data_IF_708366144704
#
_entry.id   IF_708366144704
#
_cell.length_a   1.000
_cell.length_b   1.000
_cell.length_c   1.000
_cell.angle_alpha   90.00
_cell.angle_beta   90.00
_cell.angle_gamma   90.00
#
_symmetry.space_group_name_H-M   'P 1'
#
loop_
_entity.id
_entity.type
_entity.pdbx_description
1 polymer ?
#
# COMPACT_ATOMS: atom_id res chain seq x y z
N UNK A 1 -1.65 -17.93 8.32
CA UNK A 1 -0.80 -17.04 7.68
C UNK A 1 -0.41 -16.86 6.43
N UNK A 2 -1.50 -16.60 5.41
CA UNK A 2 -0.78 -16.89 3.46
C UNK A 2 -0.02 -15.11 3.68
N UNK A 3 1.22 -14.86 2.72
CA UNK A 3 2.29 -13.51 2.85
C UNK A 3 1.87 -13.48 1.12
N UNK A 4 1.51 -12.37 0.41
CA UNK A 4 1.61 -12.02 -1.12
C UNK A 4 2.57 -11.12 -1.11
N UNK A 5 3.16 -11.17 -1.81
CA UNK A 5 4.57 -9.98 -2.14
C UNK A 5 4.55 -9.91 -3.53
N UNK A 6 4.44 -8.11 -3.87
CA UNK A 6 4.52 -7.20 -5.30
C UNK A 6 6.11 -8.03 -5.77
N UNK A 7 6.12 -8.03 -6.75
CA UNK A 7 7.43 -7.88 -7.79
C UNK A 7 7.52 -7.44 -8.71
N UNK A 8 8.62 -6.49 -8.75
CA UNK A 8 9.15 -6.03 -10.40
C UNK A 8 8.49 -4.57 -9.89
N UNK A 9 8.18 -3.94 -8.72
CA UNK A 9 7.49 -2.61 -8.65
C UNK A 9 7.60 -2.30 -6.90
N UNK A 10 8.26 -1.13 -6.57
CA UNK A 10 8.61 -0.80 -5.32
C UNK A 10 7.74 0.74 -4.97
N UNK A 11 6.66 1.09 -4.20
CA UNK A 11 6.06 1.85 -4.03
C UNK A 11 6.61 2.76 -2.69
N UNK A 12 8.04 3.06 -2.95
CA UNK A 12 8.58 4.25 -1.55
C UNK A 12 7.92 5.42 -1.95
N UNK A 13 8.00 6.21 -1.26
CA UNK A 13 7.38 7.77 -0.98
C UNK A 13 7.29 8.45 -2.10
N UNK A 14 8.70 8.51 -2.22
CA UNK A 14 9.05 9.25 -3.71
C UNK A 14 8.34 9.06 -4.70
N UNK A 15 8.15 7.82 -4.91
CA UNK A 15 7.17 7.43 -6.28
C UNK A 15 5.51 7.54 -6.01
N UNK A 16 5.16 7.92 -4.55
CA UNK A 16 3.64 8.00 -4.72
C UNK A 16 3.04 9.89 -4.18
N UNK A 17 4.18 10.84 -3.84
CA UNK A 17 3.81 12.10 -3.15
C UNK A 17 4.83 12.80 -4.10
N UNK A 18 4.83 14.06 -4.22
CA UNK A 18 5.40 15.46 -4.67
C UNK A 18 6.41 15.18 -3.26
N UNK A 19 7.47 15.70 -4.06
CA UNK A 19 9.07 16.29 -3.18
C UNK A 19 9.26 17.59 -3.53
N UNK A 20 10.62 17.75 -2.79
CA UNK A 20 11.41 18.94 -3.41
C UNK A 20 12.03 18.70 -5.24
N UNK A 21 11.97 18.03 -5.55
CA UNK A 21 12.48 17.69 -6.90
C UNK A 21 11.12 17.84 -7.73
N UNK A 22 9.97 17.77 -7.25
CA UNK A 22 9.52 18.10 -8.16
C UNK A 22 8.74 19.40 -8.42
N UNK A 23 9.67 20.19 -7.85
CA UNK A 23 9.37 21.78 -7.92
C UNK A 23 9.03 22.33 -8.95
N UNK A 24 10.31 21.95 -10.03
CA UNK A 24 10.21 21.99 -11.12
C UNK A 24 9.89 21.17 -12.19
N UNK A 25 9.05 20.66 -11.69
CA UNK A 25 8.67 19.52 -12.59
C UNK A 25 6.95 19.14 -12.62
N UNK A 26 6.32 19.94 -12.77
CA UNK A 26 4.31 19.71 -11.87
C UNK A 26 4.00 18.33 -13.04
N UNK A 27 4.25 18.05 -14.01
CA UNK A 27 4.10 16.54 -14.66
C UNK A 27 4.44 15.26 -13.66
N UNK A 28 5.65 15.16 -13.15
CA UNK A 28 6.05 14.51 -11.97
C UNK A 28 5.53 14.76 -10.45
N UNK A 29 4.83 16.02 -10.56
CA UNK A 29 4.28 15.70 -8.85
C UNK A 29 2.72 14.93 -9.34
N UNK A 30 2.04 15.68 -10.73
CA UNK A 30 1.00 14.56 -11.09
C UNK A 30 0.74 13.24 -11.12
N UNK A 31 2.10 12.84 -11.65
CA UNK A 31 1.97 11.53 -12.18
C UNK A 31 2.13 10.22 -10.45
N UNK A 32 2.84 11.25 -10.17
CA UNK A 32 3.02 10.63 -8.04
C UNK A 32 1.91 10.21 -7.54
N UNK A 33 1.26 11.63 -7.63
CA UNK A 33 -0.58 11.60 -6.93
C UNK A 33 -1.67 10.83 -7.81
N UNK A 34 -0.79 10.71 -8.98
CA UNK A 34 -2.23 9.73 -9.83
C UNK A 34 -1.39 8.11 -9.33
N UNK A 35 -0.25 7.92 -9.14
CA UNK A 35 0.15 6.50 -8.86
C UNK A 35 -0.44 6.61 -7.28
N UNK A 36 -0.35 7.63 -6.73
CA UNK A 36 -0.94 7.09 -5.29
C UNK A 36 -2.31 6.67 -5.06
N UNK A 37 -3.07 7.36 -5.77
CA UNK A 37 -4.39 7.38 -6.20
C UNK A 37 -5.11 6.16 -6.25
N UNK A 38 -3.95 5.11 -7.42
CA UNK A 38 -4.66 4.32 -8.04
C UNK A 38 -4.09 3.10 -6.77
N UNK A 39 -2.89 3.34 -5.81
CA UNK A 39 -2.32 2.18 -5.52
C UNK A 39 -3.56 2.11 -3.67
N UNK A 40 -4.08 3.40 -3.62
CA UNK A 40 -5.18 3.49 -2.76
C UNK A 40 -6.69 2.50 -2.86
N UNK A 41 -6.39 2.51 -4.35
CA UNK A 41 -7.87 1.80 -4.95
C UNK A 41 -7.86 0.64 -5.11
N UNK A 42 -6.55 -0.23 -5.43
CA UNK A 42 -6.15 -1.02 -5.19
C UNK A 42 -6.30 -1.93 -4.12
N UNK A 43 -5.47 -1.03 -2.96
CA UNK A 43 -5.56 -1.50 -1.54
C UNK A 43 -7.16 -1.42 -1.39
N UNK A 44 -7.86 -0.20 -1.18
CA UNK A 44 -9.01 -0.37 -0.92
C UNK A 44 -10.11 -1.93 -1.68
N UNK A 45 -9.75 -2.15 -3.04
CA UNK A 45 -10.33 -3.43 -3.10
C UNK A 45 -10.47 -4.02 -2.64
N UNK A 46 -8.73 -4.93 -2.11
CA UNK A 46 -8.56 -5.85 -1.13
C UNK A 46 -9.56 -5.77 0.03
N UNK A 47 -9.39 -4.40 0.57
CA UNK A 47 -10.42 -4.42 1.78
C UNK A 47 -11.88 -4.77 2.00
N UNK A 48 -12.15 -4.47 0.40
CA UNK A 48 -13.50 -4.46 0.47
C UNK A 48 -14.28 -6.17 0.27
N UNK A 49 -13.15 -6.79 -0.13
CA UNK A 49 -12.90 -8.45 -0.77
C UNK A 49 -13.10 -9.08 0.87
N UNK A 50 -12.37 -8.48 1.92
CA UNK A 50 -12.11 -8.59 2.92
C UNK A 50 -13.34 -9.13 4.34
N UNK A 51 -13.81 -9.89 4.89
CA UNK A 51 -15.14 -10.25 6.04
C UNK A 51 -14.55 -8.67 7.12
N UNK A 52 -13.73 -9.50 7.71
CA UNK A 52 -12.70 -8.87 8.92
C UNK A 52 -12.82 -7.05 8.69
N UNK A 53 -11.15 -7.16 10.18
CA UNK A 53 -10.83 -5.94 9.90
C UNK A 53 -9.97 -5.87 9.09
N UNK A 54 -9.42 -4.96 8.86
CA UNK A 54 -8.12 -4.77 7.69
C UNK A 54 -7.65 -3.26 8.09
N UNK A 55 -6.06 -3.87 8.27
CA UNK A 55 -4.81 -2.80 8.74
C UNK A 55 -4.13 -2.38 7.51
N UNK A 56 -4.33 -1.08 7.35
CA UNK A 56 -3.50 -0.71 6.02
C UNK A 56 -1.89 0.10 6.65
N UNK A 57 -0.74 -0.25 6.39
CA UNK A 57 0.91 0.68 6.74
C UNK A 57 1.21 0.93 5.64
N UNK A 58 1.35 2.54 6.06
CA UNK A 58 2.03 3.32 4.63
C UNK A 58 2.78 4.49 5.16
N UNK A 59 3.51 4.90 4.66
CA UNK A 59 4.59 5.91 4.85
C UNK A 59 3.40 7.12 5.57
N UNK A 60 4.19 7.95 6.60
CA UNK A 60 3.14 8.72 7.33
C UNK A 60 2.64 9.60 6.18
N UNK A 61 3.13 10.54 5.19
CA UNK A 61 2.87 11.20 4.44
C UNK A 61 2.07 10.67 3.30
N UNK A 62 1.91 9.20 3.11
CA UNK A 62 0.79 8.63 2.29
C UNK A 62 -0.62 8.44 2.91
N UNK A 63 -0.10 7.86 4.17
CA UNK A 63 -1.47 7.79 5.01
C UNK A 63 -2.01 9.46 5.32
N UNK A 64 -1.72 10.36 5.13
CA UNK A 64 -2.16 11.79 5.56
C UNK A 64 -2.71 12.09 4.32
N UNK A 65 -1.98 11.72 3.45
CA UNK A 65 -2.75 12.13 1.96
C UNK A 65 -4.17 11.49 1.30
N UNK A 66 -3.87 10.27 1.99
CA UNK A 66 -4.96 9.07 1.34
C UNK A 66 -6.28 9.15 2.16
N UNK A 67 -5.93 9.45 3.28
CA UNK A 67 -7.55 10.58 4.28
C UNK A 67 -7.69 11.94 3.53
N UNK A 68 -7.43 12.07 3.09
CA UNK A 68 -7.68 13.35 2.29
C UNK A 68 -8.45 13.05 0.87
N UNK A 69 -7.84 11.87 0.01
CA UNK A 69 -8.62 11.77 -1.45
C UNK A 69 -9.82 11.18 -1.00
N UNK A 70 -10.75 10.40 0.08
CA UNK A 70 -11.81 10.58 0.08
C UNK A 70 -12.12 9.46 1.62
N UNK A 71 -13.16 8.81 1.36
CA UNK A 71 -13.54 8.17 2.44
C UNK A 71 -13.00 6.75 2.82
N UNK A 72 -12.76 6.09 3.80
CA UNK A 72 -12.42 4.83 3.91
C UNK A 72 -13.54 3.87 4.29
N UNK A 73 -13.43 2.54 3.75
CA UNK A 73 -14.45 1.46 4.26
C UNK A 73 -14.80 1.04 5.69
N UNK A 74 -15.66 0.80 6.47
CA UNK A 74 -15.49 0.80 8.34
C UNK A 74 -14.93 -0.24 8.77
N UNK A 75 -14.21 -1.47 7.75
CA UNK A 75 -13.30 -2.61 8.12
C UNK A 75 -11.76 -1.80 7.98
N UNK A 76 -11.44 -0.71 7.40
CA UNK A 76 -10.29 -0.55 7.21
C UNK A 76 -9.54 0.52 8.20
N UNK A 77 -8.94 0.45 9.21
CA UNK A 77 -7.69 0.98 9.72
C UNK A 77 -6.37 1.37 9.42
N UNK A 78 -6.02 2.68 9.21
CA UNK A 78 -5.26 3.10 8.66
C UNK A 78 -3.77 3.30 9.68
N UNK A 79 -2.39 3.22 9.52
CA UNK A 79 -1.47 3.17 10.11
C UNK A 79 0.09 3.56 9.37
N UNK A 80 1.21 4.16 10.46
CA UNK A 80 2.34 4.46 9.70
C UNK A 80 3.23 3.48 9.87
N UNK A 81 4.11 3.61 8.86
CA UNK A 81 5.49 2.95 9.42
C UNK A 81 6.42 3.70 10.54
N UNK A 82 7.17 3.08 11.64
CA UNK A 82 7.78 3.16 13.11
C UNK A 82 6.28 3.62 13.80
N UNK A 83 5.01 3.75 13.77
CA UNK A 83 4.59 4.21 14.48
C UNK A 83 3.23 2.75 14.41
N UNK A 84 3.70 1.37 14.57
CA UNK A 84 3.48 0.05 14.44
C UNK A 84 3.96 -0.48 16.17
N UNK A 85 5.27 -0.15 16.42
CA UNK A 85 5.99 -0.64 18.03
C UNK A 85 5.14 -0.30 18.77
N UNK A 86 4.95 -1.50 19.83
CA UNK A 86 4.18 -1.86 20.94
C UNK A 86 2.37 -1.53 20.78
N UNK A 87 2.20 -1.52 19.67
CA UNK A 87 1.15 -1.69 19.29
C UNK A 87 0.85 -3.26 19.31
N UNK A 88 -0.64 -3.81 19.98
CA UNK A 88 -1.30 -5.12 20.45
C UNK A 88 -2.89 -5.47 19.51
N UNK A 89 -3.62 -4.03 19.19
CA UNK A 89 -4.59 -3.99 18.81
C UNK A 89 -5.21 -4.57 17.75
N UNK A 90 -4.15 -5.11 16.79
CA UNK A 90 -4.26 -5.85 15.34
C UNK A 90 -4.03 -6.96 15.65
N UNK A 91 -3.28 -7.51 16.84
CA UNK A 91 -3.59 -9.36 17.30
C UNK A 91 -4.82 -10.13 17.42
N UNK A 92 -4.51 -10.69 17.60
CA UNK A 92 -5.73 -11.77 18.29
C UNK A 92 -5.65 -11.71 19.91
N UNK A 93 -6.77 -11.50 20.15
CA UNK A 93 -6.68 -11.44 21.80
C UNK A 93 -8.02 -11.63 22.46
N UNK A 94 -7.97 -11.90 23.92
CA UNK A 94 -9.63 -11.74 24.55
C UNK A 94 -10.39 -11.38 24.02
N UNK A 95 -11.47 -12.19 23.24
CA UNK A 95 -12.44 -11.52 22.65
C UNK A 95 -12.55 -10.74 21.45
N UNK A 96 -11.26 -10.72 21.04
CA UNK A 96 -11.01 -10.04 19.47
C UNK A 96 -9.99 -10.73 18.79
N UNK A 97 -11.10 -11.31 17.42
CA UNK A 97 -9.77 -11.89 16.26
C UNK A 97 -8.60 -11.29 15.69
N UNK A 98 -8.73 -10.35 15.73
CA UNK A 98 -7.28 -9.74 15.02
C UNK A 98 -7.84 -9.03 13.67
N UNK A 99 -6.94 -8.67 13.25
CA UNK A 99 -6.98 -8.40 11.56
C UNK A 99 -7.17 -9.63 10.49
N UNK A 100 -8.24 -9.49 9.64
CA UNK A 100 -8.37 -10.79 9.01
C UNK A 100 -7.33 -10.23 7.62
N UNK A 101 -7.05 -9.06 7.39
CA UNK A 101 -5.95 -8.71 6.18
C UNK A 101 -4.94 -7.76 6.90
N UNK A 102 -4.08 -7.66 6.52
CA UNK A 102 -2.51 -6.57 6.48
C UNK A 102 -1.80 -6.55 5.16
N UNK A 103 -2.13 -5.33 5.04
CA UNK A 103 -1.57 -4.53 3.50
C UNK A 103 -0.26 -3.46 4.09
N UNK A 104 1.02 -3.98 3.48
CA UNK A 104 1.95 -3.17 3.85
C UNK A 104 2.57 -2.52 2.64
N UNK A 105 2.48 -1.14 2.70
CA UNK A 105 2.70 -0.50 1.17
C UNK A 105 4.30 0.31 1.40
N UNK A 106 4.92 -0.14 0.32
CA UNK A 106 6.00 0.41 0.25
C UNK A 106 7.14 0.31 1.46
N UNK A 107 8.14 0.77 1.67
CA UNK A 107 9.25 0.52 2.78
C UNK A 107 9.74 1.67 3.25
N UNK A 108 10.53 1.94 4.50
CA UNK A 108 11.48 3.10 4.80
C UNK A 108 12.58 2.79 4.93
N UNK A 109 13.51 3.64 3.87
CA UNK A 109 14.47 3.45 3.18
C UNK A 109 15.65 4.61 4.00
N UNK A 110 16.73 4.74 4.64
CA UNK A 110 17.44 5.75 5.09
C UNK A 110 18.91 6.21 4.24
N UNK A 111 18.79 7.27 4.00
CA UNK A 111 20.07 8.08 3.10
C UNK A 111 20.92 7.25 3.38
N UNK A 112 22.22 7.17 2.49
CA UNK A 112 23.42 6.05 2.21
C UNK A 112 24.00 7.13 4.17
N UNK A 113 24.43 8.21 3.83
CA UNK A 113 25.15 9.30 4.77
C UNK A 113 24.08 9.12 6.29
N UNK A 114 22.80 8.76 6.12
CA UNK A 114 22.07 8.67 7.42
C UNK A 114 22.28 6.99 7.81
N UNK A 115 22.13 6.44 7.48
CA UNK A 115 23.33 4.98 7.82
C UNK A 115 24.31 5.04 8.01
N UNK A 116 25.57 5.54 7.48
CA UNK A 116 26.46 5.85 8.29
C UNK A 116 26.96 6.42 9.10
N UNK A 117 25.86 7.63 9.02
CA UNK A 117 26.45 8.70 10.61
C UNK A 117 25.77 7.69 11.93
N UNK A 118 24.56 6.74 11.74
CA UNK A 118 24.35 6.11 13.05
C UNK A 118 24.65 4.79 13.09
N UNK A 119 25.98 4.30 12.28
CA UNK A 119 26.80 3.26 12.11
C UNK A 119 28.41 3.97 13.09
N UNK A 120 28.43 4.52 12.76
CA UNK A 120 29.67 5.51 13.33
C UNK A 120 29.55 6.33 14.77
N UNK A 121 28.28 6.72 14.93
CA UNK A 121 27.45 6.84 16.81
C UNK A 121 27.68 5.72 17.09
N UNK A 122 27.03 4.18 16.71
CA UNK A 122 27.08 3.01 17.41
C UNK A 122 28.65 2.59 17.51
N UNK A 123 29.22 2.46 16.90
CA UNK A 123 30.72 1.57 16.70
C UNK A 123 31.50 2.43 17.53
N UNK A 124 31.68 4.05 17.40
CA UNK A 124 32.48 4.77 17.76
C UNK A 124 33.39 4.89 16.38
N UNK A 125 33.33 4.47 15.56
CA UNK A 125 34.55 4.30 14.84
C UNK A 125 33.70 4.82 12.93
N UNK A 126 34.69 5.40 12.26
CA UNK A 126 34.49 5.97 10.79
C UNK A 126 33.99 4.26 9.78
N UNK A 127 32.88 4.45 9.29
CA UNK A 127 32.99 3.61 8.44
C UNK A 127 33.68 3.16 7.31
N UNK A 128 34.19 2.16 7.01
CA UNK A 128 35.24 1.88 6.44
C UNK A 128 35.33 1.74 4.85
N UNK A 129 33.91 2.06 4.42
CA UNK A 129 33.41 2.59 2.63
C UNK A 129 32.28 4.11 3.18
N UNK A 130 32.78 5.24 2.77
CA UNK A 130 31.23 5.90 2.68
C UNK A 130 31.13 6.30 1.06
N UNK A 131 29.52 6.05 0.85
CA UNK A 131 28.86 6.15 -0.01
C UNK A 131 28.73 7.99 -0.50
N UNK A 132 29.32 8.48 -1.42
CA UNK A 132 28.87 9.69 -1.86
C UNK A 132 27.84 10.21 -2.58
N UNK A 133 26.85 8.37 -2.97
CA UNK A 133 25.47 8.69 -4.15
C UNK A 133 24.87 7.51 -3.40
N UNK A 134 23.89 7.24 -4.55
CA UNK A 134 22.91 6.01 -3.59
C UNK A 134 23.23 4.85 -3.27
N UNK A 135 22.79 4.11 -2.78
CA UNK A 135 23.07 2.86 -2.54
C UNK A 135 23.53 1.97 -3.99
N UNK A 136 24.21 1.04 -3.89
CA UNK A 136 24.19 -0.01 -4.90
C UNK A 136 22.98 -0.40 -5.20
N UNK A 137 22.79 -1.32 -5.97
CA UNK A 137 21.78 -2.57 -6.01
C UNK A 137 22.10 -3.72 -6.53
N UNK A 138 22.01 -4.51 -5.50
CA UNK A 138 22.46 -5.97 -5.99
C UNK A 138 21.54 -7.15 -6.22
N UNK A 139 22.05 -7.92 -6.97
CA UNK A 139 20.95 -8.95 -7.02
C UNK A 139 20.11 -9.86 -5.59
N UNK A 140 19.37 -9.70 -5.52
CA UNK A 140 18.68 -10.64 -4.43
C UNK A 140 17.58 -11.60 -5.07
N UNK A 141 16.70 -12.19 -4.00
CA UNK A 141 15.70 -13.29 -4.21
C UNK A 141 14.53 -12.87 -3.54
N UNK A 142 13.70 -12.85 -3.89
CA UNK A 142 12.44 -13.39 -2.91
C UNK A 142 11.86 -14.85 -2.91
N UNK A 143 12.34 -15.60 -1.83
CA UNK A 143 12.05 -16.77 -1.50
C UNK A 143 10.65 -17.09 -0.90
N UNK A 144 10.29 -18.34 -1.84
CA UNK A 144 8.78 -19.15 -1.57
C UNK A 144 8.67 -20.48 -0.86
N UNK A 145 7.38 -20.30 -0.24
CA UNK A 145 7.32 -21.18 0.28
C UNK A 145 7.41 -22.60 -0.04
N UNK A 146 7.27 -22.89 -1.55
CA UNK A 146 7.82 -24.04 -2.30
C UNK A 146 9.29 -24.48 -2.56
N UNK A 147 10.08 -23.72 -1.80
CA UNK A 147 11.17 -23.98 -2.01
C UNK A 147 11.61 -23.11 -3.30
N UNK A 148 10.48 -22.37 -4.01
CA UNK A 148 11.46 -21.66 -5.22
C UNK A 148 11.75 -20.54 -5.05
N UNK A 149 12.44 -19.58 -6.22
CA UNK A 149 12.73 -17.88 -5.71
C UNK A 149 12.11 -17.36 -6.82
N UNK A 150 12.16 -16.24 -6.41
CA UNK A 150 11.93 -14.97 -7.85
C UNK A 150 13.23 -14.29 -7.74
N UNK A 151 13.79 -13.81 -8.81
CA UNK A 151 15.16 -12.60 -8.55
C UNK A 151 14.28 -11.28 -8.60
N UNK A 152 15.03 -10.53 -7.82
CA UNK A 152 14.76 -9.02 -7.50
C UNK A 152 16.17 -8.21 -7.14
N UNK A 153 16.37 -7.35 -7.06
CA UNK A 153 17.60 -6.13 -6.87
C UNK A 153 17.29 -5.36 -5.46
N UNK A 154 18.36 -5.71 -4.75
CA UNK A 154 18.05 -4.61 -2.77
C UNK A 154 19.30 -3.83 -3.04
N UNK A 155 18.95 -2.81 -2.53
CA UNK A 155 19.65 -1.70 -1.74
C UNK A 155 20.88 -1.75 -0.84
N UNK A 156 21.86 -1.72 -1.40
CA UNK A 156 22.94 -2.50 -0.22
C UNK A 156 24.04 -1.33 -0.26
N UNK A 157 24.71 -1.66 1.23
CA UNK A 157 25.45 -0.88 1.58
C UNK A 157 27.45 -1.06 1.45
N UNK A 158 27.99 -0.89 1.51
CA UNK A 158 29.21 -2.18 1.06
C UNK A 158 30.40 -1.84 3.01
N UNK A 159 29.83 -1.22 3.67
CA UNK A 159 30.20 -1.26 5.38
C UNK A 159 29.02 -1.85 6.06
N UNK A 160 29.39 -3.30 6.31
CA UNK A 160 28.53 -4.32 7.06
C UNK A 160 27.79 -3.69 8.73
N UNK A 161 28.25 -2.51 9.21
CA UNK A 161 27.81 -2.25 10.00
C UNK A 161 26.70 -1.40 9.72
N UNK A 162 26.55 -0.33 8.85
CA UNK A 162 25.84 0.53 8.14
C UNK A 162 24.97 -0.17 6.90
N UNK A 163 25.14 -1.58 6.48
CA UNK A 163 24.30 -1.89 6.33
C UNK A 163 23.18 -2.97 6.91
N UNK A 164 23.94 -3.47 7.99
CA UNK A 164 22.87 -3.97 9.27
C UNK A 164 21.95 -3.33 9.56
N UNK A 165 22.11 -1.78 9.84
CA UNK A 165 21.20 -0.73 10.28
C UNK A 165 20.30 -0.19 8.91
N UNK A 166 20.88 -0.32 7.78
CA UNK A 166 19.80 0.07 6.75
C UNK A 166 19.20 -1.16 6.30
N UNK A 167 19.67 -2.44 6.65
CA UNK A 167 18.32 -3.38 6.73
C UNK A 167 17.70 -3.53 7.33
N UNK A 168 17.82 -2.88 9.23
CA UNK A 168 17.04 -3.49 10.30
C UNK A 168 15.92 -2.11 9.83
N UNK A 169 16.31 -1.08 9.25
CA UNK A 169 15.33 0.24 9.01
C UNK A 169 14.53 0.01 8.31
N UNK A 170 14.78 -0.60 7.29
CA UNK A 170 14.00 -1.22 5.65
C UNK A 170 12.89 -2.67 6.39
N UNK A 171 14.10 -3.81 5.63
CA UNK A 171 13.42 -5.37 5.50
C UNK A 171 13.22 -5.34 7.38
N UNK A 172 13.78 -5.21 8.39
CA UNK A 172 12.92 -5.31 9.77
C UNK A 172 11.91 -4.45 10.12
N UNK A 173 11.71 -3.14 9.65
CA UNK A 173 10.34 -2.52 9.97
C UNK A 173 9.30 -3.17 8.97
N UNK A 174 9.31 -4.05 7.90
CA UNK A 174 8.52 -4.96 7.24
C UNK A 174 8.04 -5.98 7.66
N UNK A 175 9.09 -7.24 8.87
CA UNK A 175 8.99 -7.83 9.51
C UNK A 175 8.28 -7.57 10.84
N UNK A 176 8.70 -6.50 11.20
CA UNK A 176 7.87 -5.56 12.38
C UNK A 176 6.41 -5.36 12.51
N UNK A 177 6.33 -4.98 10.78
CA UNK A 177 4.65 -4.82 10.84
C UNK A 177 3.83 -5.76 10.43
N UNK A 178 4.49 -7.14 9.40
CA UNK A 178 4.03 -8.48 9.54
C UNK A 178 3.70 -9.03 10.85
N UNK A 179 4.58 -8.92 11.95
CA UNK A 179 4.68 -9.29 13.21
C UNK A 179 3.55 -9.04 14.01
N UNK A 180 2.94 -8.22 13.32
CA UNK A 180 1.32 -7.15 14.63
C UNK A 180 0.68 -8.22 13.87
N UNK A 181 0.52 -8.55 12.86
CA UNK A 181 -0.59 -9.76 12.35
C UNK A 181 -0.74 -11.02 13.55
N UNK A 182 0.32 -11.12 14.07
CA UNK A 182 0.82 -12.74 15.08
C UNK A 182 0.28 -13.52 14.59
N UNK A 183 0.63 -13.78 12.97
CA UNK A 183 0.21 -14.78 12.44
C UNK A 183 0.46 -16.32 12.54
N UNK A 184 1.88 -16.40 13.24
CA UNK A 184 1.98 -17.30 13.75
C UNK A 184 1.11 -18.05 14.99
N UNK A 185 0.42 -17.50 15.27
CA UNK A 185 -0.48 -17.42 16.33
C UNK A 185 -2.41 -17.68 16.16
N UNK A 186 -1.97 -18.03 14.33
CA UNK A 186 -3.10 -18.40 14.34
C UNK A 186 -3.40 -19.62 13.77
N UNK A 187 -4.67 -20.17 13.35
CA UNK A 187 -5.11 -21.62 12.91
C UNK A 187 -6.12 -21.17 12.09
N UNK A 188 -6.81 -21.86 11.25
CA UNK A 188 -7.58 -22.11 9.86
C UNK A 188 -8.68 -21.43 9.89
N UNK A 189 -9.17 -21.50 11.46
CA UNK A 189 -10.29 -21.10 12.09
C UNK A 189 -9.90 -19.32 12.16
N UNK A 190 -8.96 -19.12 12.46
CA UNK A 190 -9.01 -17.37 12.18
C UNK A 190 -7.73 -17.14 11.34
N UNK A 191 -8.01 -17.13 10.06
CA UNK A 191 -6.67 -16.88 9.25
C UNK A 191 -6.41 -15.70 9.41
N UNK A 192 -5.33 -15.10 8.90
CA UNK A 192 -4.71 -13.83 8.06
C UNK A 192 -3.85 -13.89 6.96
N UNK A 193 -4.11 -12.54 6.08
CA UNK A 193 -3.93 -12.56 4.95
C UNK A 193 -3.00 -11.44 5.17
N UNK A 194 -1.98 -11.51 4.27
CA UNK A 194 -0.36 -10.23 4.48
C UNK A 194 -0.53 -9.89 2.78
N UNK A 195 -0.22 -8.68 2.54
CA UNK A 195 -0.22 -8.12 0.95
C UNK A 195 1.11 -7.38 1.34
N UNK A 196 2.14 -7.61 0.77
CA UNK A 196 3.32 -6.71 0.82
C UNK A 196 3.74 -5.80 -0.38
N UNK A 197 3.41 -4.55 -0.81
CA UNK A 197 2.88 -3.57 -1.66
C UNK A 197 4.89 -2.92 -2.17
N UNK A 198 5.62 -3.78 -1.80
CA UNK A 198 7.13 -4.10 -2.11
C UNK A 198 7.83 -5.13 -2.54
N UNK A 199 8.73 -5.02 -3.59
CA UNK A 199 9.63 -5.71 -3.76
C UNK A 199 11.47 -6.33 -3.18
N UNK A 200 11.29 -6.01 -2.14
CA UNK A 200 12.03 -6.22 -1.23
C UNK A 200 12.29 -7.08 -0.76
N UNK A 201 13.72 -7.88 -0.62
CA UNK A 201 13.73 -9.31 -0.22
C UNK A 201 12.98 -9.42 1.14
N UNK A 202 12.54 -10.10 1.53
CA UNK A 202 12.11 -10.60 3.09
C UNK A 202 13.06 -11.88 3.78
N UNK A 203 13.07 -11.80 4.77
CA UNK A 203 14.01 -12.60 5.65
C UNK A 203 13.17 -13.86 5.49
N UNK A 204 11.75 -13.88 5.53
CA UNK A 204 11.09 -14.89 5.83
C UNK A 204 10.52 -15.46 4.26
N UNK A 205 10.24 -16.82 4.24
CA UNK A 205 9.35 -17.30 2.71
C UNK A 205 7.86 -16.77 2.96
N UNK A 206 7.68 -15.94 1.55
CA UNK A 206 6.61 -16.18 1.25
C UNK A 206 5.51 -16.95 0.42
N UNK A 207 3.88 -17.21 0.27
CA UNK A 207 3.24 -18.26 -0.48
C UNK A 207 3.20 -17.92 -1.59
N UNK A 208 3.08 -16.45 -2.12
CA UNK A 208 3.05 -16.34 -3.54
C UNK A 208 3.61 -14.86 -3.69
N UNK A 209 4.04 -14.59 -5.21
CA UNK A 209 4.25 -13.64 -5.37
C UNK A 209 2.76 -12.84 -6.51
N UNK A 210 2.85 -11.33 -6.55
CA UNK A 210 1.77 -11.26 -7.58
C UNK A 210 2.97 -9.77 -8.55
N UNK A 211 1.97 -10.05 -9.05
CA UNK A 211 2.31 -8.44 -10.03
C UNK A 211 1.68 -7.36 -9.89
N UNK A 212 2.04 -5.96 -10.66
CA UNK A 212 1.25 -4.94 -10.45
C UNK A 212 -0.34 -4.72 -11.66
N UNK A 213 0.43 -5.23 -12.68
CA UNK A 213 -0.92 -5.91 -13.68
C UNK A 213 -2.26 -6.49 -12.94
N UNK A 214 -1.66 -7.64 -12.12
CA UNK A 214 -2.88 -8.57 -11.49
C UNK A 214 -3.63 -7.56 -10.46
N UNK A 215 -2.99 -6.69 -9.67
CA UNK A 215 -3.24 -5.87 -9.09
C UNK A 215 -4.13 -4.40 -9.35
N UNK A 216 -3.61 -3.98 -10.62
CA UNK A 216 -3.97 -2.87 -11.03
C UNK A 216 -5.60 -2.53 -10.77
N UNK A 217 -5.87 -1.40 -10.23
CA UNK A 217 -7.17 -1.16 -10.01
C UNK A 217 -8.26 -0.66 -11.96
N UNK A 218 -8.97 -1.85 -12.04
CA UNK A 218 -10.26 -0.58 -12.85
C UNK A 218 -10.73 0.10 -12.42
N UNK A 219 -11.03 0.99 -13.28
CA UNK A 219 -11.82 2.06 -13.27
C UNK A 219 -13.17 2.17 -12.47
N UNK A 220 -13.71 1.33 -12.24
CA UNK A 220 -15.04 1.10 -10.84
C UNK A 220 -14.34 1.15 -9.41
N UNK A 221 -12.85 0.46 -8.93
CA UNK A 221 -12.13 0.40 -8.21
C UNK A 221 -11.60 1.67 -7.95
N UNK A 222 -11.52 2.53 -8.98
CA UNK A 222 -11.04 3.90 -8.42
C UNK A 222 -12.14 4.88 -8.17
N UNK A 223 -13.48 4.65 -8.66
CA UNK A 223 -14.73 5.12 -8.20
C UNK A 223 -15.38 4.61 -7.41
N UNK A 224 -14.97 3.61 -6.38
CA UNK A 224 -15.39 3.24 -5.03
C UNK A 224 -13.94 3.75 -3.91
N UNK A 225 -13.29 3.67 -4.63
CA UNK A 225 -11.96 4.41 -3.84
C UNK A 225 -11.95 6.06 -3.83
N UNK A 226 -12.42 6.90 -4.50
CA UNK A 226 -13.03 8.04 -4.03
C UNK A 226 -14.53 8.76 -3.36
N UNK A 227 -15.12 7.71 -3.72
CA UNK A 227 -16.53 8.67 -3.51
C UNK A 227 -17.43 6.87 -3.06
N UNK A 228 -16.75 5.86 -2.86
CA UNK A 228 -18.05 4.65 -2.56
C UNK A 228 -18.61 4.27 -3.32
N UNK A 229 -18.79 4.99 -4.53
CA UNK A 229 -20.30 4.80 -5.32
C UNK A 229 -19.15 4.41 -6.57
N UNK A 230 -19.56 3.19 -7.47
CA UNK A 230 -18.87 2.74 -8.79
C UNK A 230 -20.01 3.01 -9.83
N UNK A 231 -20.34 3.71 -10.69
CA UNK A 231 -21.31 4.16 -11.77
C UNK A 231 -20.93 3.17 -13.15
N UNK A 232 -21.81 2.14 -13.61
CA UNK A 232 -21.86 1.61 -14.95
C UNK A 232 -22.20 2.63 -16.08
N UNK A 233 -22.40 3.94 -15.86
CA UNK A 233 -23.00 4.84 -17.36
C UNK A 233 -21.91 5.73 -17.17
N UNK A 234 -20.68 6.18 -18.22
CA UNK A 234 -19.89 6.67 -18.38
C UNK A 234 -20.33 7.84 -18.12
N UNK A 235 -21.36 8.67 -18.44
CA UNK A 235 -22.08 9.73 -18.50
C UNK A 235 -22.38 10.31 -16.91
N UNK A 236 -22.64 9.14 -16.24
CA UNK A 236 -23.11 9.84 -14.98
C UNK A 236 -21.74 9.30 -14.67
N UNK A 237 -20.79 8.21 -14.24
CA UNK A 237 -19.64 8.47 -13.87
C UNK A 237 -18.94 9.87 -14.07
N UNK A 238 -18.94 9.97 -15.05
CA UNK A 238 -18.20 11.64 -15.88
C UNK A 238 -19.02 12.77 -14.70
N UNK A 239 -20.06 12.98 -14.59
CA UNK A 239 -21.01 13.66 -13.83
C UNK A 239 -20.65 13.43 -12.09
N UNK A 240 -20.48 12.42 -11.62
CA UNK A 240 -20.50 12.04 -9.91
C UNK A 240 -19.14 12.53 -9.92
N UNK A 241 -18.08 11.97 -10.77
CA UNK A 241 -16.84 12.51 -11.08
C UNK A 241 -15.57 13.52 -11.45
N UNK A 242 -16.08 14.67 -11.70
CA UNK A 242 -15.44 15.30 -12.51
C UNK A 242 -13.86 15.53 -12.73
N UNK A 243 -13.28 16.78 -13.50
CA UNK A 243 -11.84 16.83 -13.31
C UNK A 243 -11.61 16.90 -12.44
N UNK A 244 -11.34 17.45 -11.16
CA UNK A 244 -11.73 17.61 -9.64
C UNK A 244 -11.53 16.58 -8.95
N UNK A 245 -12.02 15.20 -9.60
CA UNK A 245 -11.88 14.62 -9.02
C UNK A 245 -11.64 12.99 -9.65
N UNK A 246 -11.68 12.78 -10.53
CA UNK A 246 -11.43 11.48 -11.17
C UNK A 246 -11.11 11.81 -13.33
N UNK A 247 -12.08 12.49 -13.71
CA UNK A 247 -12.22 12.25 -14.87
C UNK A 247 -12.07 13.82 -15.99
N UNK A 248 -11.06 13.47 -16.59
CA UNK A 248 -10.86 14.69 -17.17
C UNK A 248 -11.66 15.23 -18.46
N UNK A 249 -12.55 14.05 -19.06
CA UNK A 249 -13.37 14.82 -20.27
C UNK A 249 -14.01 13.78 -20.33
N UNK A 250 -15.96 13.78 -20.47
CA UNK A 250 -17.09 12.76 -21.05
C UNK A 250 -15.74 11.18 -21.60
N UNK A 251 -15.18 11.69 -22.80
CA UNK A 251 -14.89 10.89 -23.58
C UNK A 251 -13.53 9.85 -22.73
N UNK A 252 -12.67 10.74 -21.63
CA UNK A 252 -12.24 9.39 -20.95
C UNK A 252 -12.82 9.03 -19.95
N UNK A 253 -13.56 9.10 -19.54
CA UNK A 253 -14.66 7.87 -18.56
C UNK A 253 -15.37 6.71 -19.99
N UNK A 254 -15.51 7.54 -20.75
CA UNK A 254 -16.20 6.60 -21.58
C UNK A 254 -15.16 5.52 -22.45
N UNK A 255 -13.87 5.73 -22.85
CA UNK A 255 -12.84 4.98 -22.76
C UNK A 255 -11.87 4.32 -21.63
N UNK A 256 -12.17 4.81 -20.76
CA UNK A 256 -11.96 3.60 -19.66
C UNK A 256 -12.59 3.13 -19.17
N UNK A 257 -13.66 3.41 -19.03
CA UNK A 257 -15.03 2.01 -18.93
C UNK A 257 -15.43 1.35 -20.38
N UNK A 258 -15.17 1.49 -21.37
CA UNK A 258 -15.12 0.63 -22.51
C UNK A 258 -13.83 -0.53 -22.63
N UNK A 259 -12.69 0.15 -22.20
CA UNK A 259 -11.05 -1.22 -21.70
C UNK A 259 -11.52 -1.80 -20.81
N UNK A 260 -12.27 -1.39 -20.10
CA UNK A 260 -12.29 -2.84 -19.08
C UNK A 260 -13.16 -3.55 -18.47
N UNK A 261 -14.72 -3.30 -19.63
CA UNK A 261 -15.43 -4.30 -20.01
C UNK A 261 -15.08 -5.03 -21.47
N UNK A 262 -13.82 -4.81 -22.29
CA UNK A 262 -13.42 -5.74 -23.05
C UNK A 262 -12.04 -6.57 -23.29
N UNK A 263 -11.71 -6.30 -21.95
CA UNK A 263 -10.19 -6.73 -21.39
C UNK A 263 -10.63 -7.57 -20.77
N UNK A 264 -9.68 -9.06 -20.27
CA UNK A 264 -9.86 -10.39 -20.04
C UNK A 264 -9.79 -9.65 -18.29
N UNK A 265 -9.51 -8.36 -17.71
CA UNK A 265 -9.84 -7.95 -16.51
C UNK A 265 -10.81 -8.87 -15.78
N UNK A 266 -10.18 -10.07 -14.86
CA UNK A 266 -11.08 -10.10 -13.68
C UNK A 266 -12.58 -9.68 -13.33
N UNK A 267 -12.98 -8.63 -13.64
CA UNK A 267 -13.91 -7.47 -13.23
C UNK A 267 -15.20 -8.02 -12.95
N UNK A 268 -15.73 -9.41 -13.90
CA UNK A 268 -16.90 -9.92 -14.02
C UNK A 268 -16.72 -10.52 -12.31
N UNK A 269 -15.88 -10.91 -11.66
CA UNK A 269 -15.79 -11.52 -10.01
C UNK A 269 -15.72 -10.56 -9.30
N UNK A 270 -14.71 -9.14 -9.34
CA UNK A 270 -14.22 -8.69 -8.28
C UNK A 270 -14.74 -7.27 -7.65
N UNK A 271 -16.34 -6.84 -8.51
CA UNK A 271 -16.99 -5.99 -7.57
C UNK A 271 -18.56 -6.09 -8.35
N UNK A 272 -18.45 -6.62 -9.09
CA UNK A 272 -20.10 -6.88 -9.95
C UNK A 272 -20.50 -8.38 -9.20
N UNK A 273 -19.96 -9.18 -8.16
CA UNK A 273 -19.91 -10.30 -7.47
C UNK A 273 -19.83 -10.12 -6.35
N UNK A 274 -20.12 -10.95 -5.61
CA UNK A 274 -20.62 -11.40 -3.91
C UNK A 274 -19.34 -10.47 -3.06
N UNK A 275 -19.24 -9.10 -3.11
CA UNK A 275 -18.50 -8.41 -2.25
C UNK A 275 -19.41 -8.19 -0.49
N UNK A 276 -18.46 -8.54 0.11
CA UNK A 276 -19.21 -9.28 1.59
C UNK A 276 -20.02 -7.31 2.05
N UNK A 277 -19.11 -6.30 1.49
CA UNK A 277 -19.82 -5.03 2.03
C UNK A 277 -20.07 -4.37 1.30
N UNK A 278 -20.24 -4.57 -0.17
CA UNK A 278 -21.08 -3.73 -0.95
C UNK A 278 -22.43 -4.16 -1.22
N UNK A 279 -23.54 -3.18 -1.71
CA UNK A 279 -24.40 -3.55 -2.63
C UNK A 279 -24.64 -3.06 -3.32
N UNK A 280 -25.26 -3.28 -4.37
CA UNK A 280 -25.68 -3.44 -6.08
C UNK A 280 -27.19 -2.45 -6.29
N UNK A 281 -27.41 -1.48 -6.61
CA UNK A 281 -28.33 -0.62 -6.67
C UNK A 281 -28.67 -0.29 -8.39
N UNK A 282 -30.10 -0.38 -8.71
CA UNK A 282 -30.74 0.56 -10.29
C UNK A 282 -31.55 1.69 -9.93
N UNK A 283 -30.69 2.81 -10.74
CA UNK A 283 -31.76 3.44 -10.35
C UNK A 283 -32.09 4.35 -11.95
N UNK A 284 -32.81 5.37 -12.22
CA UNK A 284 -33.45 6.15 -13.23
C UNK A 284 -33.15 7.46 -12.64
N UNK A 285 -32.75 8.25 -13.40
CA UNK A 285 -32.70 9.67 -13.82
C UNK A 285 -34.25 10.41 -13.48
N UNK A 286 -34.83 11.39 -13.13
CA UNK A 286 -35.84 12.15 -13.95
C UNK A 286 -35.56 12.42 -15.19
N UNK A 287 -36.66 12.88 -16.02
CA UNK A 287 -36.73 13.25 -17.34
C UNK A 287 -36.92 12.62 -18.92
N UNK A 288 -37.34 12.94 -19.68
CA UNK A 288 -38.01 12.42 -20.99
C UNK A 288 -36.64 11.48 -21.69
N UNK A 289 -36.68 10.17 -21.75
CA UNK A 289 -35.57 9.22 -22.30
C UNK A 289 -34.70 9.17 -21.65
N UNK A 290 -34.48 8.84 -20.50
CA UNK A 290 -33.70 8.21 -19.56
C UNK A 290 -33.68 7.15 -19.09
N UNK A 291 -33.00 6.25 -19.22
CA UNK A 291 -32.62 5.28 -19.06
C UNK A 291 -32.38 4.38 -17.67
N UNK A 292 -32.53 3.69 -17.13
CA UNK A 292 -32.33 2.67 -16.05
C UNK A 292 -30.72 2.31 -16.25
N UNK A 293 -30.05 2.73 -14.97
CA UNK A 293 -28.49 2.08 -14.89
C UNK A 293 -28.62 1.40 -13.78
N UNK A 294 -27.08 0.58 -13.61
CA UNK A 294 -26.99 -0.06 -12.33
C UNK A 294 -25.80 0.76 -11.77
N UNK A 295 -25.57 0.48 -10.50
CA UNK A 295 -24.20 0.68 -9.48
C UNK A 295 -23.97 -0.14 -8.37
N UNK A 296 -22.53 -0.20 -7.94
CA UNK A 296 -21.82 -0.44 -7.13
C UNK A 296 -21.83 0.44 -5.86
N UNK A 297 -22.11 0.34 -4.61
CA UNK A 297 -21.68 1.28 -3.87
C UNK A 297 -21.54 0.76 -2.26
N UNK A 298 -20.49 1.45 -1.60
CA UNK A 298 -20.28 0.82 -0.08
C UNK A 298 -21.71 1.24 1.09
N UNK A 299 -22.41 0.97 1.56
CA UNK A 299 -23.53 1.45 2.80
C UNK A 299 -22.78 2.14 3.74
N UNK A 300 -21.43 1.88 4.30
CA UNK A 300 -20.66 2.15 5.41
C UNK A 300 -20.01 3.49 5.07
N UNK A 301 -20.27 3.77 3.78
CA UNK A 301 -19.37 4.96 3.24
C UNK A 301 -20.46 5.92 2.66
N UNK A 302 -21.55 5.45 1.96
CA UNK A 302 -22.34 5.92 1.48
C UNK A 302 -23.82 5.89 2.31
N UNK A 303 -24.57 6.32 3.26
CA UNK A 303 -25.25 5.57 4.05
C UNK A 303 -26.70 6.10 3.34
N UNK A 304 -27.00 7.36 2.86
CA UNK A 304 -27.93 7.23 2.34
C UNK A 304 -27.33 7.75 0.31
N UNK A 305 -27.63 6.58 -0.21
CA UNK A 305 -27.60 6.06 -1.93
C UNK A 305 -28.35 7.57 -2.38
N UNK A 306 -29.34 7.66 -2.02
CA UNK A 306 -30.48 8.90 -2.79
C UNK A 306 -30.16 10.00 -2.86
N UNK A 307 -29.49 10.73 -1.39
CA UNK A 307 -28.83 12.23 -1.42
C UNK A 307 -27.44 12.16 -2.74
N UNK A 308 -26.69 10.99 -2.12
CA UNK A 308 -25.50 10.82 -2.67
C UNK A 308 -25.51 11.09 -4.37
N UNK A 309 -27.19 10.11 -4.90
CA UNK A 309 -27.40 10.84 -6.28
C UNK A 309 -27.55 11.63 -6.44
N UNK A 310 -28.62 12.00 -6.15
CA UNK A 310 -29.27 13.65 -6.16
C UNK A 310 -28.67 14.44 -6.18
N UNK A 311 -27.66 14.56 -5.57
CA UNK A 311 -26.77 15.51 -5.37
C UNK A 311 -26.08 15.73 -6.32
N UNK A 312 -25.29 14.82 -6.96
CA UNK A 312 -24.33 14.87 -8.27
C UNK A 312 -25.14 14.48 -9.69
N UNK A 313 -26.33 13.85 -9.90
CA UNK A 313 -26.72 13.47 -10.86
C UNK A 313 -28.32 14.36 -11.23
N UNK A 314 -28.81 15.04 -10.22
CA UNK A 314 -29.82 15.25 -10.27
C UNK A 314 -30.98 15.00 -9.81
N UNK A 315 -31.89 15.05 -9.93
CA UNK A 315 -33.67 14.03 -9.69
C UNK A 315 -33.43 13.04 -9.97
N UNK A 316 -34.06 12.46 -9.60
CA UNK A 316 -34.35 10.70 -9.58
C UNK A 316 -35.59 10.35 -9.92
N UNK A 317 -36.31 9.79 -11.06
CA UNK A 317 -37.00 9.15 -11.37
C UNK A 317 -37.77 7.63 -10.25
N UNK A 318 -37.01 7.04 -9.65
CA UNK A 318 -36.73 6.20 -9.24
C UNK A 318 -35.60 5.39 -8.63
N UNK A 319 -35.17 4.91 -7.46
CA UNK A 319 -34.54 3.99 -7.11
C UNK A 319 -34.71 2.67 -6.33
N UNK A 320 -34.07 1.97 -6.78
CA UNK A 320 -34.04 0.16 -6.26
C UNK A 320 -32.36 0.04 -5.64
N UNK A 321 -32.49 -0.73 -4.46
CA UNK A 321 -31.57 -0.99 -3.93
C UNK A 321 -31.60 -2.72 -4.43
N UNK A 322 -30.97 -3.49 -4.77
CA UNK A 322 -31.23 -4.67 -5.27
C UNK A 322 -30.73 -6.01 -4.14
N UNK A 323 -30.75 -5.18 -2.78
CA UNK A 323 -30.33 -6.23 -1.63
C UNK A 323 -31.41 -7.01 -1.37
N UNK A 324 -32.97 -6.83 -1.79
CA UNK A 324 -34.21 -7.24 -0.83
C UNK A 324 -34.40 -8.37 -1.79
N UNK A 325 -33.60 -9.07 -2.80
CA UNK A 325 -34.12 -10.37 -3.51
C UNK A 325 -32.98 -11.24 -3.07
N UNK A 326 -33.77 -11.90 -2.01
CA UNK A 326 -33.60 -13.74 -1.32
C UNK A 326 -32.63 -14.40 -1.90
N UNK A 327 -31.40 -14.78 -1.15
CA UNK A 327 -30.64 -15.70 -1.04
C UNK A 327 -31.26 -17.11 -1.70
N UNK A 328 -31.05 -17.53 -2.91
CA UNK A 328 -31.57 -18.76 -2.86
C UNK A 328 -30.71 -19.45 -2.23
N UNK A 329 -31.02 -21.07 -1.98
CA UNK A 329 -30.36 -21.59 -0.83
C UNK A 329 -29.30 -22.76 -2.29
N UNK A 330 -27.87 -22.70 -1.36
CA UNK A 330 -27.15 -23.47 -2.66
C UNK A 330 -27.84 -24.88 -3.19
N UNK A 331 -27.59 -25.10 -4.23
CA UNK A 331 -27.68 -26.70 -4.90
C UNK A 331 -27.15 -27.20 -4.23
N UNK A 332 -27.07 -29.08 -3.68
CA UNK A 332 -26.29 -29.75 -3.40
C UNK A 332 -25.34 -30.59 -4.08
N UNK A 333 -23.62 -29.70 -3.79
CA UNK A 333 -22.65 -30.06 -4.32
C UNK A 333 -22.39 -32.08 -4.37
N UNK A 334 -22.91 -32.39 -5.74
CA UNK A 334 -22.75 -33.92 -5.49
C UNK A 334 -20.79 -34.29 -5.77
N UNK A 335 -20.53 -34.94 -4.56
CA UNK A 335 -19.14 -35.41 -4.84
C UNK A 335 -18.80 -36.65 -4.77
N UNK A 336 -18.47 -36.71 -6.42
CA UNK A 336 -18.32 -37.55 -6.65
C UNK A 336 -16.66 -37.79 -6.90
N UNK A 337 -16.34 -39.07 -6.15
CA UNK A 337 -15.06 -39.54 -5.68
C UNK A 337 -13.97 -39.73 -6.37
N UNK A 338 -12.79 -39.51 -5.74
CA UNK A 338 -11.74 -40.97 -6.46
C UNK A 338 -11.14 -40.98 -5.46
N UNK A 339 -10.71 -42.53 -5.37
CA UNK A 339 -10.22 -43.67 -4.30
C UNK A 339 -8.53 -43.13 -4.19
N UNK A 340 -8.15 -43.18 -2.99
CA UNK A 340 -6.72 -44.34 -2.23
C UNK A 340 -5.80 -43.66 -2.92
N UNK A 341 -4.96 -43.27 -2.08
CA UNK A 341 -3.82 -44.10 -1.57
C UNK A 341 -3.22 -43.87 -0.13
N UNK A 342 -3.03 -44.91 0.49
CA UNK A 342 -2.03 -45.30 2.02
C UNK A 342 -1.65 -44.34 2.53
N UNK A 343 -1.64 -43.92 3.86
CA UNK A 343 -1.47 -43.86 4.51
C UNK A 343 0.25 -44.27 5.37
N UNK A 344 1.00 -43.81 5.37
CA UNK A 344 2.28 -44.10 6.33
C UNK A 344 2.44 -43.22 7.37
N UNK A 345 2.20 -44.08 8.27
CA UNK A 345 2.15 -43.35 10.06
C UNK A 345 4.09 -43.29 10.35
N UNK A 346 3.98 -42.03 10.62
CA UNK A 346 5.69 -41.46 11.10
C UNK A 346 5.56 -41.52 12.57
N UNK A 347 6.77 -41.98 13.40
CA UNK A 347 6.93 -42.16 14.64
C UNK A 347 7.03 -40.84 15.52
N UNK A 348 6.42 -40.83 16.41
CA UNK A 348 7.05 -39.52 17.64
C UNK A 348 8.29 -38.80 17.65
N UNK A 349 8.68 -37.50 17.40
CA UNK A 349 9.90 -37.15 17.43
C UNK A 349 10.20 -36.90 19.16
N UNK A 350 11.17 -37.48 19.84
CA UNK A 350 11.31 -37.28 21.48
C UNK A 350 11.84 -35.76 21.08
N UNK A 351 11.30 -35.13 22.46
CA UNK A 351 12.24 -34.09 22.74
C UNK A 351 13.17 -34.16 23.44
N UNK A 352 14.35 -33.42 23.28
CA UNK A 352 15.02 -33.76 23.96
C UNK A 352 15.46 -32.23 24.48
N UNK A 353 15.85 -32.48 26.22
CA UNK A 353 15.68 -31.34 26.83
C UNK A 353 17.18 -31.10 26.80
N UNK A 354 17.54 -29.82 27.58
CA UNK A 354 18.23 -29.11 27.76
C UNK A 354 19.12 -27.74 26.86
N UNK A 355 19.18 -26.54 27.40
CA UNK A 355 19.72 -25.72 28.56
C UNK A 355 19.00 -24.56 29.08
N UNK A 356 19.19 -24.63 31.00
CA UNK A 356 18.64 -23.72 31.51
C UNK A 356 19.04 -22.55 31.12
N UNK A 357 18.25 -21.29 30.66
CA UNK A 357 19.22 -19.97 31.28
C UNK A 357 18.42 -19.30 32.54
N UNK A 358 19.29 -18.94 32.92
CA UNK A 358 19.20 -17.77 34.32
C UNK A 358 18.83 -16.71 34.31
N UNK A 359 17.76 -16.40 34.71
CA UNK A 359 17.15 -14.69 34.79
C UNK A 359 18.20 -13.47 35.03
N UNK A 360 18.92 -12.70 33.80
CA UNK A 360 19.09 -11.50 33.94
C UNK A 360 18.09 -10.43 34.91
N UNK A 361 18.31 -9.98 35.99
CA UNK A 361 17.69 -8.80 36.75
C UNK A 361 18.19 -7.74 36.08
N UNK A 362 17.33 -7.17 35.42
CA UNK A 362 17.31 -5.39 35.20
C UNK A 362 17.05 -4.53 36.52
N UNK A 363 17.82 -3.98 37.42
CA UNK A 363 17.42 -2.77 38.21
C UNK A 363 16.04 -1.70 37.73
N UNK A 364 15.10 -1.59 38.38
CA UNK A 364 13.81 -1.16 38.18
C UNK A 364 13.81 0.16 38.21
N UNK A 365 15.26 1.26 37.85
CA UNK A 365 14.86 2.52 37.63
C UNK A 365 15.62 3.21 36.74
N UNK A 366 15.11 3.88 35.41
CA UNK A 366 15.11 4.73 34.32
C UNK A 366 14.06 5.04 34.02
N UNK A 367 13.63 6.43 34.89
CA UNK A 367 12.69 7.35 34.73
C UNK A 367 13.52 8.57 34.03
N UNK A 368 13.23 8.28 31.91
CA UNK A 368 13.59 9.13 31.52
C UNK A 368 12.28 10.30 31.25
N UNK A 369 12.91 11.58 31.86
CA UNK A 369 11.92 12.62 31.73
C UNK A 369 11.91 13.56 30.79
N UNK A 370 11.09 13.87 30.22
CA UNK A 370 11.46 14.80 29.05
C UNK A 370 11.79 16.42 28.98
N UNK A 371 12.81 16.50 27.88
CA UNK A 371 13.85 18.14 28.22
C UNK A 371 12.87 18.66 27.10
N UNK A 372 11.49 19.34 27.40
CA UNK A 372 11.27 20.73 26.43
C UNK A 372 10.96 21.51 27.08
N UNK A 373 11.18 22.13 27.79
CA UNK A 373 11.59 23.46 28.51
C UNK A 373 12.91 24.16 29.06
N UNK A 374 13.45 24.87 27.54
CA UNK A 374 14.15 26.01 27.96
C UNK A 374 14.73 26.66 26.62
N UNK A 375 14.40 27.49 26.11
CA UNK A 375 14.82 28.68 25.16
C UNK A 375 14.01 29.46 24.63
N UNK A 376 12.96 30.52 25.12
CA UNK A 376 12.62 31.35 24.40
C UNK A 376 13.20 32.23 23.89
N UNK A 377 13.82 32.97 22.69
CA UNK A 377 14.30 33.86 22.00
C UNK A 377 14.37 34.72 23.06
N UNK A 378 15.79 35.98 22.61
CA UNK A 378 15.51 37.00 22.11
C UNK A 378 16.27 37.56 21.17
N UNK A 379 15.61 38.19 19.77
CA UNK A 379 15.74 39.50 18.65
C UNK A 379 17.22 40.16 19.28
N UNK A 380 18.29 40.43 18.67
CA UNK A 380 18.97 41.21 18.36
C UNK A 380 19.30 41.99 17.09
N UNK A 381 19.67 42.70 17.05
CA UNK A 381 19.22 44.27 16.27
C UNK A 381 20.81 44.72 15.55
N UNK A 382 21.18 45.05 14.57
CA UNK A 382 21.95 46.02 13.90
C UNK A 382 23.41 45.60 13.89
N UNK A 383 24.30 46.35 12.64
CA UNK A 383 23.33 47.53 12.14
C UNK A 383 24.47 47.47 10.78
N UNK A 384 24.14 48.42 9.44
CA UNK A 384 24.54 48.11 8.06
C UNK A 384 26.04 49.30 7.55
N UNK A 385 26.77 48.34 6.84
CA UNK A 385 27.48 49.03 6.26
C UNK A 385 27.91 48.88 4.74
N UNK A 386 27.38 49.97 4.04
CA UNK A 386 27.55 50.00 2.52
C UNK A 386 28.73 50.54 2.10
N UNK A 387 29.51 49.82 1.54
CA UNK A 387 29.96 50.30 0.28
C UNK A 387 30.69 48.99 -0.68
N UNK A 388 30.59 49.25 -2.19
CA UNK A 388 31.11 48.32 -3.03
C UNK A 388 32.27 48.53 -3.06
N UNK A 389 32.24 47.16 -3.82
CA UNK A 389 33.36 46.67 -4.55
C UNK A 389 33.15 45.43 -5.01
N UNK A 390 32.69 45.09 -6.14
CA UNK A 390 33.00 43.63 -6.91
C UNK A 390 34.27 43.64 -7.14
N UNK A 391 34.70 41.98 -7.37
CA UNK A 391 35.05 41.36 -8.65
C UNK A 391 34.68 40.34 -8.66
N UNK A 392 34.00 40.37 -9.68
CA UNK A 392 33.96 38.91 -11.13
C UNK A 392 34.70 37.47 -10.62
N UNK A 393 34.00 36.31 -10.43
CA UNK A 393 34.31 35.39 -10.83
C UNK A 393 33.56 34.09 -10.61
N UNK A 394 32.27 33.85 -11.52
CA UNK A 394 31.49 32.52 -11.39
C UNK A 394 32.33 31.44 -12.50
N UNK A 395 32.67 29.92 -11.86
CA UNK A 395 33.09 29.32 -13.00
C UNK A 395 31.84 28.84 -13.82
N UNK A 396 31.64 29.25 -14.84
CA UNK A 396 30.85 28.71 -15.64
C UNK A 396 31.34 26.85 -15.86
N UNK A 397 29.52 26.41 -14.87
CA UNK A 397 29.17 24.79 -15.71
C UNK A 397 28.54 24.76 -16.90
N UNK A 398 29.27 24.07 -17.78
CA UNK A 398 28.48 23.85 -19.11
C UNK A 398 27.85 22.68 -18.86
N UNK A 399 26.50 23.09 -19.31
CA UNK A 399 25.56 21.90 -19.48
C UNK A 399 26.33 20.63 -19.91
N UNK A 400 26.40 19.23 -19.18
CA UNK A 400 26.74 17.93 -19.73
C UNK A 400 25.08 17.29 -20.20
N UNK A 401 24.81 17.57 -21.71
CA UNK A 401 23.63 16.63 -22.08
C UNK A 401 23.51 15.29 -21.55
N UNK A 402 21.97 14.90 -21.05
CA UNK A 402 21.99 13.41 -20.72
C UNK A 402 22.08 12.42 -21.75
N UNK A 403 23.24 11.15 -21.59
CA UNK A 403 23.40 10.17 -23.02
C UNK A 403 21.80 9.69 -23.65
N UNK A 404 22.56 10.10 -24.92
CA UNK A 404 21.16 9.31 -25.48
C UNK A 404 21.32 7.51 -25.55
N UNK A 405 19.58 7.29 -25.30
CA UNK A 405 19.10 5.87 -24.70
C UNK A 405 19.49 5.47 -26.35
N UNK A 406 20.70 4.36 -26.53
CA UNK A 406 20.75 3.62 -27.60
C UNK A 406 19.11 2.56 -27.57
N UNK A 407 18.75 2.17 -29.34
CA UNK A 407 17.25 1.65 -28.82
C UNK A 407 17.59 0.24 -28.64
N UNK A 408 16.82 -0.20 -28.19
CA UNK A 408 16.41 -1.76 -27.76
C UNK A 408 16.52 -2.60 -29.32
N UNK A 409 17.16 -4.07 -29.41
CA UNK A 409 17.13 -4.67 -30.52
C UNK A 409 15.76 -5.01 -30.98
N UNK A 410 15.12 -5.34 -31.95
CA UNK A 410 13.99 -5.80 -31.90
C UNK A 410 14.16 -7.51 -32.31
N UNK A 411 13.07 -8.27 -31.77
CA UNK A 411 13.44 -9.63 -32.24
C UNK A 411 12.77 -9.95 -33.46
N UNK A 412 13.76 -10.63 -33.92
CA UNK A 412 12.53 -11.07 -35.48
C UNK A 412 12.34 -12.41 -34.76
N UNK A 413 11.10 -12.93 -35.79
CA UNK A 413 10.57 -14.43 -35.45
C UNK A 413 11.19 -15.51 -35.50
#
# INVERSE_FOLDING_TARGET
MRIRQLVGRDWAKSALLPDEWCENNPKEAERRLKNSERLRAAVLREARQTRGRVLVVAQKGVVDYWKQCGPLPSNVELAWHNAVAGRDEWGPGPGRPGISLLIVVGRTLPRPWAAEMMAEALTGAAVSTSLAGPYERREAHIRLRNGSSVPTEAEHHPDPTAEAIRQHICEGELLQIIGRARGVNRTAANPVDVLVLTDRPLSIPVNEVVSWESLEPSPWDVMMSMGGVALKGAADAYRAYPVETLWTSPAAAKKALQRSSGGHSPNSNSLLGNVPHCRRATYQKAGARQRPSTLVYDPSVVPDLQDWLEERLGPLAWLKDDAEAEAKPPAPTVSEGLVGAAAQTLPPVQQSAHAAAMPIRLPADLHIRTLEARLGAPRLSQPGLDHDAAPDSHPHWRGAQPPNRSPRPRYEE
#
